data_IF_753908651453
#
_entry.id   IF_753908651453
#
_cell.length_a   1.000
_cell.length_b   1.000
_cell.length_c   1.000
_cell.angle_alpha   90.00
_cell.angle_beta   90.00
_cell.angle_gamma   90.00
#
_symmetry.space_group_name_H-M   'P 1'
#
loop_
_entity.id
_entity.type
_entity.pdbx_description
1 polymer ?
#
# COMPACT_ATOMS: atom_id res chain seq x y z
N UNK A 1 21.06 16.91 -9.34
CA UNK A 1 19.18 16.45 -9.15
C UNK A 1 19.44 14.86 -8.50
N UNK A 2 18.98 14.75 -7.60
CA UNK A 2 18.63 13.37 -7.22
C UNK A 2 17.42 13.03 -7.95
N UNK A 3 17.56 11.81 -9.06
CA UNK A 3 16.58 11.51 -9.54
C UNK A 3 15.79 11.01 -8.56
N UNK A 4 14.44 11.16 -8.59
CA UNK A 4 13.17 10.65 -7.76
C UNK A 4 13.66 8.61 -8.54
N UNK A 5 13.45 7.72 -7.98
CA UNK A 5 13.56 6.48 -8.70
C UNK A 5 11.92 6.63 -9.24
N UNK A 6 12.08 6.60 -10.60
CA UNK A 6 10.77 6.61 -11.40
C UNK A 6 9.80 5.50 -10.76
N UNK A 7 9.22 5.67 -9.92
CA UNK A 7 8.18 4.57 -8.60
C UNK A 7 7.67 3.49 -9.87
N UNK A 8 8.40 2.19 -9.49
CA UNK A 8 7.60 1.21 -9.99
C UNK A 8 6.38 0.65 -10.75
N UNK A 9 5.80 1.11 -11.82
CA UNK A 9 3.92 1.51 -11.62
C UNK A 9 3.92 -0.35 -11.36
N UNK A 10 4.53 -1.47 -12.06
CA UNK A 10 4.30 -2.73 -11.87
C UNK A 10 4.42 -2.73 -9.70
N UNK A 11 5.42 -1.97 -9.31
CA UNK A 11 5.08 -2.68 -7.98
C UNK A 11 4.51 -1.94 -7.15
N UNK A 12 3.91 -0.39 -7.26
CA UNK A 12 2.68 0.09 -7.06
C UNK A 12 1.39 -1.00 -6.81
N UNK A 13 1.49 -1.48 -8.21
CA UNK A 13 -0.36 -1.92 -8.34
C UNK A 13 -0.15 -2.96 -7.67
N UNK A 14 1.22 -3.92 -7.46
CA UNK A 14 1.38 -5.09 -6.80
C UNK A 14 1.10 -5.10 -5.14
N UNK A 15 1.83 -3.97 -4.89
CA UNK A 15 1.42 -3.52 -3.13
C UNK A 15 0.30 -2.95 -2.77
N UNK A 16 -0.30 -2.05 -3.62
CA UNK A 16 -1.68 -1.80 -3.26
C UNK A 16 -2.77 -2.87 -3.57
N UNK A 17 -2.34 -3.65 -4.46
CA UNK A 17 -3.36 -5.11 -4.40
C UNK A 17 -3.22 -5.96 -3.46
N UNK A 18 -2.28 -6.21 -2.89
CA UNK A 18 -1.77 -6.95 -1.53
C UNK A 18 -2.50 -6.50 0.19
N UNK A 19 -2.23 -4.90 -0.07
CA UNK A 19 -2.41 -3.83 1.16
C UNK A 19 -4.31 -4.47 1.10
N UNK A 20 -4.92 -3.64 -0.28
CA UNK A 20 -6.73 -4.22 -0.67
C UNK A 20 -6.80 -5.52 0.05
N UNK A 21 -6.29 -6.76 -0.09
CA UNK A 21 -6.77 -8.01 0.09
C UNK A 21 -6.66 -8.01 1.67
N UNK A 22 -5.54 -7.28 2.58
CA UNK A 22 -5.47 -7.44 3.56
C UNK A 22 -6.83 -6.56 4.50
N UNK A 23 -7.12 -5.32 3.69
CA UNK A 23 -8.34 -4.71 3.92
C UNK A 23 -9.58 -5.44 3.76
N UNK A 24 -9.57 -6.37 2.70
CA UNK A 24 -10.96 -7.12 2.44
C UNK A 24 -10.76 -8.46 3.86
N UNK A 25 -9.61 -8.70 4.20
CA UNK A 25 -9.86 -9.66 5.66
C UNK A 25 -10.14 -8.91 6.57
N UNK A 26 -10.55 -7.47 6.91
CA UNK A 26 -10.73 -6.85 8.34
C UNK A 26 -9.35 -6.16 8.62
N UNK A 27 -8.50 -6.01 8.37
CA UNK A 27 -7.24 -5.12 8.80
C UNK A 27 -7.20 -3.84 8.39
N UNK A 28 -7.26 -2.65 9.78
CA UNK A 28 -7.40 -1.54 9.83
C UNK A 28 -7.01 -0.76 8.84
N UNK A 29 -8.00 0.00 8.27
CA UNK A 29 -7.42 1.24 7.50
C UNK A 29 -6.57 2.11 8.24
N UNK A 30 -5.29 3.08 7.18
CA UNK A 30 -4.68 4.10 7.80
C UNK A 30 -5.19 5.21 6.99
N UNK A 31 -6.48 4.83 6.62
CA UNK A 31 -6.82 6.50 5.39
C UNK A 31 -8.22 5.68 5.88
N UNK A 32 -9.43 7.07 5.75
CA UNK A 32 -10.43 7.17 5.63
C UNK A 32 -10.59 7.11 3.33
N UNK A 33 -11.96 6.15 3.41
CA UNK A 33 -12.80 6.16 2.24
C UNK A 33 -13.51 4.51 2.33
N UNK A 34 -14.24 4.71 1.32
CA UNK A 34 -15.11 3.78 1.15
C UNK A 34 -15.16 2.37 0.46
N UNK A 35 -14.03 2.51 -0.83
CA UNK A 35 -13.49 1.43 -2.14
C UNK A 35 -12.16 1.47 -1.30
N UNK A 36 -12.45 -0.36 -0.69
CA UNK A 36 -10.85 -0.97 -0.43
C UNK A 36 -9.76 -0.64 -0.87
N UNK A 37 -9.79 -0.58 -2.31
CA UNK A 37 -8.44 -0.21 -3.26
C UNK A 37 -8.14 1.41 -3.29
N UNK A 38 -9.36 2.38 -3.48
CA UNK A 38 -8.62 3.71 -3.10
C UNK A 38 -8.04 3.67 -1.73
N UNK A 39 -8.23 3.29 -0.88
CA UNK A 39 -7.34 3.34 0.32
C UNK A 39 -6.28 2.67 0.45
N UNK A 40 -6.27 1.48 -0.25
CA UNK A 40 -4.90 0.60 0.04
C UNK A 40 -4.17 1.65 -1.04
N UNK A 41 -4.19 1.92 -2.19
CA UNK A 41 -3.71 3.02 -3.02
C UNK A 41 -3.29 3.99 -3.10
N UNK A 42 -3.89 5.06 -1.59
CA UNK A 42 -3.54 6.13 -1.24
C UNK A 42 -2.88 5.58 0.35
N UNK A 43 -2.85 4.82 0.97
CA UNK A 43 -1.96 4.21 2.14
C UNK A 43 -0.20 3.90 1.34
N UNK A 44 -0.83 3.30 0.07
CA UNK A 44 0.83 2.87 -0.61
C UNK A 44 1.86 4.74 -1.06
N UNK A 45 1.01 5.38 -1.76
CA UNK A 45 1.56 6.67 -2.06
C UNK A 45 1.87 7.51 -1.33
N UNK A 46 1.18 7.64 -0.18
CA UNK A 46 1.52 8.31 1.18
C UNK A 46 2.69 7.25 2.39
N UNK A 47 2.90 6.23 1.64
CA UNK A 47 4.12 5.29 2.30
C UNK A 47 3.70 5.21 4.12
N UNK A 48 1.96 4.89 4.45
CA UNK A 48 1.83 3.91 5.48
C UNK A 48 2.00 2.26 5.43
N UNK A 49 2.21 1.65 4.42
CA UNK A 49 2.29 0.25 3.92
C UNK A 49 3.92 -0.16 4.80
N UNK A 50 4.25 -1.02 5.40
CA UNK A 50 5.41 -1.36 5.71
C UNK A 50 5.50 -2.57 5.53
N UNK A 51 6.67 -3.41 5.18
CA UNK A 51 6.82 -4.85 5.32
C UNK A 51 7.48 -4.76 7.09
N UNK A 52 6.13 -6.25 7.18
CA UNK A 52 6.70 -6.53 8.42
C UNK A 52 7.95 -7.77 8.16
N UNK A 53 9.01 -6.88 8.95
CA UNK A 53 10.20 -8.28 9.10
C UNK A 53 9.49 -9.42 9.95
N UNK A 54 10.17 -11.02 9.10
CA UNK A 54 9.23 -11.98 9.82
C UNK A 54 10.29 -11.97 11.28
N UNK A 55 9.73 -12.29 12.26
CA UNK A 55 10.69 -12.28 13.10
C UNK A 55 10.81 -14.05 13.20
N UNK A 56 12.14 -14.32 13.31
CA UNK A 56 13.03 -15.06 13.82
C UNK A 56 12.39 -16.32 14.76
#
# INVERSE_FOLDING_TARGET
MQEAPKDNRFEFVVLAGMRARQLLRGAVPHEAGEKKITIAQREVLRRKVEKIEEAQ
#
